data_IF_514501205126
#
_entry.id   IF_514501205126
#
_cell.length_a   1.000
_cell.length_b   1.000
_cell.length_c   1.000
_cell.angle_alpha   90.00
_cell.angle_beta   90.00
_cell.angle_gamma   90.00
#
_symmetry.space_group_name_H-M   'P 1'
#
loop_
_entity.id
_entity.type
_entity.pdbx_description
1 polymer ?
#
# COMPACT_ATOMS: atom_id res chain seq x y z
N UNK A 1 31.37 10.05 -63.78
CA UNK A 1 30.84 9.32 -62.92
C UNK A 1 32.06 9.40 -61.50
N UNK A 2 31.22 10.23 -60.32
CA UNK A 2 31.72 10.75 -59.55
C UNK A 2 31.89 9.82 -58.70
N UNK A 3 33.08 9.26 -57.51
CA UNK A 3 33.12 8.55 -56.37
C UNK A 3 32.52 8.92 -55.08
N UNK A 4 31.28 8.21 -54.93
CA UNK A 4 30.20 7.87 -53.93
C UNK A 4 31.59 7.98 -52.88
N UNK A 5 30.96 9.29 -52.23
CA UNK A 5 31.74 9.91 -50.91
C UNK A 5 31.38 8.31 -50.17
N UNK A 6 32.22 8.10 -49.56
CA UNK A 6 31.68 6.58 -48.22
C UNK A 6 31.56 7.82 -47.04
N UNK A 7 30.70 7.84 -46.56
CA UNK A 7 30.50 8.71 -44.85
C UNK A 7 31.12 7.42 -44.07
N UNK A 8 32.50 8.08 -43.72
CA UNK A 8 32.92 7.39 -42.49
C UNK A 8 32.29 7.33 -41.51
N UNK A 9 32.41 6.38 -40.61
CA UNK A 9 32.06 5.53 -39.20
C UNK A 9 31.87 6.86 -38.32
N UNK A 10 29.96 7.07 -38.26
CA UNK A 10 30.06 8.26 -36.82
C UNK A 10 31.01 8.29 -35.83
N UNK A 11 31.77 8.52 -35.90
CA UNK A 11 32.53 8.77 -34.72
C UNK A 11 31.91 9.54 -33.25
N UNK A 12 30.72 8.34 -32.44
CA UNK A 12 30.59 8.50 -31.49
C UNK A 12 31.54 9.31 -30.29
N UNK A 13 31.12 10.18 -30.11
CA UNK A 13 31.79 11.25 -29.50
C UNK A 13 31.58 10.47 -27.64
N UNK A 14 32.62 10.51 -27.06
CA UNK A 14 33.03 9.77 -25.66
C UNK A 14 32.04 10.49 -24.86
N UNK A 15 31.31 11.98 -25.03
CA UNK A 15 30.00 12.41 -24.09
C UNK A 15 28.73 11.66 -24.67
N UNK A 16 28.63 10.92 -25.27
CA UNK A 16 27.43 10.51 -25.12
C UNK A 16 27.58 9.07 -24.57
N UNK A 17 28.58 8.23 -24.25
CA UNK A 17 28.27 6.81 -22.91
C UNK A 17 28.38 7.56 -22.08
N UNK A 18 28.93 8.44 -21.73
CA UNK A 18 28.72 9.35 -20.36
C UNK A 18 27.36 9.75 -20.25
N UNK A 19 26.45 10.18 -20.67
CA UNK A 19 25.45 10.68 -20.90
C UNK A 19 24.62 9.54 -20.81
N UNK A 20 24.49 8.62 -21.64
CA UNK A 20 24.03 7.20 -21.37
C UNK A 20 23.99 5.91 -19.99
N UNK A 21 25.23 6.54 -19.42
CA UNK A 21 25.84 6.11 -18.40
C UNK A 21 24.67 6.51 -17.33
N UNK A 22 24.83 8.12 -17.42
CA UNK A 22 24.03 8.99 -16.52
C UNK A 22 22.79 8.16 -16.44
N UNK A 23 22.12 8.53 -18.12
CA UNK A 23 20.66 8.05 -17.82
C UNK A 23 20.11 6.50 -17.49
N UNK A 24 21.10 5.76 -17.65
CA UNK A 24 21.15 4.15 -16.85
C UNK A 24 21.28 4.24 -15.48
N UNK A 25 22.11 5.11 -15.08
CA UNK A 25 21.72 5.03 -13.47
C UNK A 25 20.97 5.71 -12.70
N UNK A 26 20.40 6.53 -13.74
CA UNK A 26 19.03 7.50 -12.88
C UNK A 26 17.85 6.57 -12.87
N UNK A 27 17.34 5.68 -13.91
CA UNK A 27 16.70 4.81 -14.40
C UNK A 27 17.12 3.54 -13.34
N UNK A 28 18.41 3.04 -13.20
CA UNK A 28 18.36 2.37 -12.33
C UNK A 28 18.11 2.70 -10.82
N UNK A 29 18.51 3.71 -10.15
CA UNK A 29 18.18 4.22 -8.82
C UNK A 29 16.73 4.44 -8.77
N UNK A 30 15.95 4.75 -9.89
CA UNK A 30 14.53 4.88 -9.63
C UNK A 30 13.55 3.83 -9.67
N UNK A 31 14.22 2.66 -10.18
CA UNK A 31 13.77 1.17 -10.11
C UNK A 31 14.12 0.78 -8.95
N UNK A 32 15.35 0.83 -8.37
CA UNK A 32 15.80 0.01 -7.18
C UNK A 32 15.91 1.17 -5.93
N UNK A 33 14.95 2.31 -6.02
CA UNK A 33 14.20 3.09 -5.05
C UNK A 33 14.04 2.70 -4.13
N UNK A 34 12.70 1.79 -4.62
CA UNK A 34 11.03 0.99 -3.68
C UNK A 34 12.45 0.25 -2.85
N UNK A 35 13.21 -0.95 -3.80
CA UNK A 35 13.66 -1.34 -2.80
C UNK A 35 14.48 -1.28 -1.97
N UNK A 36 15.37 -0.04 -1.93
CA UNK A 36 16.16 -0.01 -0.98
C UNK A 36 15.13 1.06 -0.09
N UNK A 37 14.08 1.56 -0.02
CA UNK A 37 13.36 2.17 0.71
C UNK A 37 13.08 0.63 1.48
N UNK A 38 12.37 -0.40 0.92
CA UNK A 38 11.55 -1.25 2.01
C UNK A 38 13.14 -1.86 2.68
N UNK A 39 14.56 -1.90 2.67
CA UNK A 39 15.48 -2.35 2.74
C UNK A 39 15.90 -1.42 4.26
N UNK A 40 15.37 -0.68 3.82
CA UNK A 40 16.35 1.02 4.96
C UNK A 40 15.63 1.19 5.92
N UNK A 41 13.96 0.85 6.01
CA UNK A 41 13.20 1.35 6.96
C UNK A 41 11.68 0.91 7.55
N UNK A 42 12.02 -0.55 7.71
CA UNK A 42 10.91 -1.16 8.58
C UNK A 42 11.42 -2.25 8.80
N UNK A 43 12.53 -2.87 9.66
CA UNK A 43 12.23 -4.16 10.64
C UNK A 43 10.88 -4.36 10.96
N UNK A 44 10.29 -5.21 10.57
CA UNK A 44 8.83 -5.24 11.64
C UNK A 44 8.78 -6.44 12.56
N UNK A 45 10.36 -5.59 13.06
CA UNK A 45 10.67 -6.59 14.61
C UNK A 45 10.36 -5.77 15.66
N UNK A 46 10.36 -4.08 15.34
CA UNK A 46 9.48 -3.11 16.25
C UNK A 46 8.43 -2.72 15.99
N UNK A 47 7.48 -3.47 16.00
CA UNK A 47 5.88 -2.98 15.66
C UNK A 47 5.45 -1.79 16.81
N UNK A 48 4.92 -0.55 15.82
CA UNK A 48 4.96 0.44 16.21
C UNK A 48 4.25 0.92 17.44
N UNK A 49 4.11 1.04 18.48
CA UNK A 49 4.09 1.35 20.09
C UNK A 49 2.38 2.19 19.86
N UNK A 50 1.28 1.57 19.43
CA UNK A 50 0.45 3.05 19.87
C UNK A 50 -0.07 3.51 20.63
N UNK A 51 -0.27 4.02 21.31
CA UNK A 51 -0.60 4.19 22.94
C UNK A 51 -2.33 4.13 22.94
N UNK A 52 -2.40 3.31 23.93
CA UNK A 52 -3.54 2.37 24.36
C UNK A 52 -5.19 3.20 23.98
N UNK A 53 -5.03 4.63 24.27
CA UNK A 53 -6.41 5.34 23.55
C UNK A 53 -6.30 5.71 22.12
N UNK A 54 -5.73 5.82 21.89
CA UNK A 54 -5.61 5.39 20.16
C UNK A 54 -6.38 4.00 19.67
N UNK A 55 -5.77 3.08 19.72
CA UNK A 55 -6.01 1.89 19.54
C UNK A 55 -7.69 1.49 19.98
N UNK A 56 -7.88 2.06 21.26
CA UNK A 56 -9.38 2.38 21.68
C UNK A 56 -10.30 2.78 20.57
N UNK A 57 -10.09 4.14 20.02
CA UNK A 57 -10.56 4.67 19.63
C UNK A 57 -10.94 4.23 17.73
N UNK A 58 -9.62 3.47 17.37
CA UNK A 58 -9.70 2.39 16.01
C UNK A 58 -10.79 1.54 16.55
N UNK A 59 -10.70 1.17 17.54
CA UNK A 59 -11.56 -0.35 17.96
C UNK A 59 -13.04 0.09 17.92
N UNK A 60 -13.40 0.59 18.54
CA UNK A 60 -14.49 1.37 18.83
C UNK A 60 -15.26 1.41 17.32
N UNK A 61 -14.74 2.37 16.28
CA UNK A 61 -14.92 2.72 15.01
C UNK A 61 -15.27 1.32 14.29
N UNK A 62 -14.43 0.51 14.70
CA UNK A 62 -14.60 -0.53 13.77
C UNK A 62 -16.17 -1.35 14.30
N UNK A 63 -15.98 -1.41 15.56
CA UNK A 63 -17.45 -1.81 16.03
C UNK A 63 -19.03 -0.99 15.88
N UNK A 64 -18.82 0.45 15.55
CA UNK A 64 -19.52 1.18 14.94
C UNK A 64 -20.15 0.83 13.51
N UNK A 65 -19.28 0.36 12.62
CA UNK A 65 -19.27 -0.16 11.59
C UNK A 65 -20.36 -1.42 11.76
N UNK A 66 -19.39 -2.39 12.29
CA UNK A 66 -20.69 -3.70 12.68
C UNK A 66 -21.91 -3.58 12.95
N UNK A 67 -22.19 -2.45 13.93
CA UNK A 67 -23.09 -2.32 14.40
C UNK A 67 -24.59 -2.00 13.37
N UNK A 68 -23.99 -1.26 12.73
CA UNK A 68 -24.64 -0.28 11.49
C UNK A 68 -25.26 -1.37 10.62
N UNK A 69 -24.20 -2.41 9.96
CA UNK A 69 -24.02 -3.37 9.39
C UNK A 69 -25.45 -4.94 9.85
N UNK A 70 -24.88 -4.81 11.30
CA UNK A 70 -26.21 -5.78 11.79
C UNK A 70 -27.70 -5.28 11.81
N UNK A 71 -27.95 -3.80 12.22
CA UNK A 71 -29.06 -3.19 12.02
C UNK A 71 -29.37 -3.44 10.83
N UNK A 72 -29.22 -3.42 9.68
CA UNK A 72 -29.53 -3.16 8.30
C UNK A 72 -29.44 -1.72 8.12
N UNK A 73 -28.81 -0.63 8.67
CA UNK A 73 -28.71 0.48 8.66
C UNK A 73 -28.13 1.10 7.61
N UNK A 74 -26.74 0.08 7.21
CA UNK A 74 -25.58 0.54 6.14
C UNK A 74 -25.65 -0.82 4.91
N UNK A 75 -25.62 0.08 4.37
CA UNK A 75 -25.24 -0.94 3.12
C UNK A 75 -23.72 -1.90 3.31
N UNK A 76 -23.59 -2.46 2.56
CA UNK A 76 -22.69 -3.66 2.88
C UNK A 76 -21.30 -3.08 2.24
N UNK A 77 -20.91 -2.81 0.70
CA UNK A 77 -20.60 -1.88 0.29
C UNK A 77 -19.99 -0.36 0.90
N UNK A 78 -20.80 -0.07 1.49
CA UNK A 78 -20.44 1.25 2.19
C UNK A 78 -19.43 1.50 3.44
N UNK A 79 -20.26 -0.41 4.10
CA UNK A 79 -19.82 -0.58 5.69
C UNK A 79 -17.86 -1.20 5.07
N UNK A 80 -17.90 -1.65 3.96
CA UNK A 80 -16.53 -2.00 3.39
C UNK A 80 -15.38 -0.96 3.18
N UNK A 81 -15.74 0.15 2.30
CA UNK A 81 -15.06 1.55 2.12
C UNK A 81 -14.68 2.10 3.51
N UNK A 82 -16.09 2.36 4.14
CA UNK A 82 -15.81 3.08 5.85
C UNK A 82 -14.78 2.08 6.78
N UNK A 83 -14.88 0.56 6.60
CA UNK A 83 -13.83 -0.11 7.27
C UNK A 83 -12.25 0.23 6.97
N UNK A 84 -12.26 0.18 5.28
CA UNK A 84 -11.02 0.11 4.80
C UNK A 84 -10.09 1.41 4.78
N UNK A 85 -11.27 2.72 5.20
CA UNK A 85 -10.77 4.01 5.48
C UNK A 85 -10.03 3.85 7.28
N UNK A 86 -10.77 3.52 7.75
CA UNK A 86 -10.46 2.92 9.50
C UNK A 86 -9.15 1.88 9.45
N UNK A 87 -9.06 1.42 8.64
CA UNK A 87 -7.72 0.81 8.83
C UNK A 87 -6.57 1.09 8.06
N UNK A 88 -6.64 2.59 6.71
CA UNK A 88 -5.78 3.16 6.43
C UNK A 88 -5.59 3.95 7.25
N UNK A 89 -6.34 4.95 8.34
CA UNK A 89 -5.74 5.78 8.79
C UNK A 89 -5.56 5.36 10.22
N UNK A 90 -5.79 4.11 10.97
CA UNK A 90 -5.48 3.43 11.71
C UNK A 90 -3.36 2.69 11.17
N UNK A 91 -3.51 2.65 10.03
CA UNK A 91 -1.92 2.58 9.34
C UNK A 91 -1.34 4.06 9.00
N UNK A 92 -1.66 5.02 8.89
CA UNK A 92 -0.95 6.32 9.23
C UNK A 92 -0.83 6.48 10.15
N UNK A 93 -1.26 6.48 11.68
CA UNK A 93 -1.21 7.29 12.45
C UNK A 93 0.01 5.66 13.60
N UNK A 94 -0.09 4.55 13.24
CA UNK A 94 0.51 3.55 13.78
C UNK A 94 2.14 3.72 13.04
N UNK A 95 2.48 3.62 11.52
CA UNK A 95 3.37 3.66 10.69
C UNK A 95 3.85 5.53 10.37
N UNK A 96 3.78 5.88 10.57
CA UNK A 96 3.49 6.99 9.57
C UNK A 96 3.48 6.99 7.52
N UNK A 97 2.59 5.94 7.66
CA UNK A 97 2.86 5.76 6.06
C UNK A 97 1.11 6.82 5.85
N UNK A 98 1.75 7.73 4.31
CA UNK A 98 0.51 8.00 3.52
C UNK A 98 -0.19 7.00 3.04
N UNK A 99 -1.12 7.02 4.12
CA UNK A 99 -2.38 5.83 3.79
C UNK A 99 -3.59 5.92 3.17
N UNK A 100 -3.58 6.87 2.97
CA UNK A 100 -4.69 7.79 2.11
C UNK A 100 -5.22 6.90 0.69
N UNK A 101 -3.79 6.67 -0.06
CA UNK A 101 -4.37 6.11 -1.06
C UNK A 101 -3.49 5.08 -1.18
N UNK A 102 -3.15 4.22 -0.25
CA UNK A 102 -2.46 3.18 -0.33
C UNK A 102 -3.46 2.07 -0.05
N UNK A 103 -2.64 1.31 -1.54
CA UNK A 103 -3.16 0.20 -2.47
C UNK A 103 -2.60 -0.91 -1.30
N UNK A 104 -3.52 -2.44 -1.51
CA UNK A 104 -3.12 -3.28 -1.01
C UNK A 104 -1.28 -3.95 -1.96
N UNK A 105 -1.41 -3.51 -2.95
CA UNK A 105 -0.10 -3.78 -3.32
C UNK A 105 1.11 -3.24 -2.91
N UNK A 106 0.86 -1.37 -2.94
CA UNK A 106 1.88 -0.48 -2.29
C UNK A 106 1.80 -1.26 -0.70
N UNK A 107 1.28 -1.14 0.52
CA UNK A 107 0.71 -2.25 1.88
C UNK A 107 1.83 -3.65 1.37
N UNK A 108 1.92 -4.63 0.43
CA UNK A 108 2.99 -5.59 0.34
C UNK A 108 3.70 -5.34 -0.25
N UNK A 109 4.45 -4.25 -0.73
CA UNK A 109 5.60 -3.80 -1.54
C UNK A 109 6.38 -3.12 0.00
N UNK A 110 6.09 -2.64 0.72
CA UNK A 110 6.16 -1.67 1.89
C UNK A 110 6.29 -3.06 3.16
N UNK A 111 6.09 -4.54 2.55
CA UNK A 111 6.40 -5.23 3.95
C UNK A 111 5.30 -5.12 5.14
N UNK A 112 4.34 -5.09 4.88
CA UNK A 112 3.18 -4.43 5.44
C UNK A 112 2.01 -5.90 5.61
N UNK A 113 2.47 -7.27 5.42
CA UNK A 113 1.54 -8.53 4.65
C UNK A 113 0.20 -8.05 5.24
N UNK A 114 0.26 -8.30 6.91
CA UNK A 114 -1.04 -8.17 7.52
C UNK A 114 -1.96 -6.77 6.86
N UNK A 115 -1.38 -5.99 6.81
CA UNK A 115 -2.19 -4.51 6.04
C UNK A 115 -2.71 -5.34 4.53
N UNK A 116 -1.97 -5.33 3.94
CA UNK A 116 -2.38 -6.07 2.63
C UNK A 116 -3.25 -6.90 2.58
N UNK A 117 -3.13 -8.26 3.30
CA UNK A 117 -3.92 -8.78 3.33
C UNK A 117 -5.88 -8.21 3.50
N UNK A 118 -5.62 -7.66 5.01
CA UNK A 118 -6.83 -7.05 5.11
C UNK A 118 -7.46 -5.75 4.31
N UNK A 119 -6.03 -5.39 3.39
CA UNK A 119 -6.90 -4.12 1.90
C UNK A 119 -7.79 -5.54 0.44
N UNK A 120 -7.31 -6.53 0.51
CA UNK A 120 -7.00 -6.58 -0.37
C UNK A 120 -8.86 -7.76 0.14
N UNK A 121 -8.74 -8.31 1.17
CA UNK A 121 -10.31 -8.68 1.66
C UNK A 121 -11.16 -7.71 1.88
N UNK A 122 -10.90 -6.24 2.13
CA UNK A 122 -11.90 -5.63 1.98
C UNK A 122 -12.38 -4.95 0.27
N UNK A 123 -11.25 -4.99 -0.73
CA UNK A 123 -11.61 -4.78 -1.82
C UNK A 123 -12.37 -5.94 -2.44
N UNK A 124 -12.20 -7.08 -2.29
CA UNK A 124 -13.22 -8.02 -2.36
C UNK A 124 -14.47 -7.80 -2.45
N UNK A 125 -14.70 -7.74 -0.81
CA UNK A 125 -15.97 -6.95 -0.21
C UNK A 125 -16.91 -6.24 -0.85
N UNK A 126 -16.11 -5.32 -0.84
CA UNK A 126 -16.32 -3.89 -1.71
C UNK A 126 -17.04 -4.22 -3.11
N UNK A 127 -16.63 -5.58 -4.03
CA UNK A 127 -17.06 -5.68 -5.31
C UNK A 127 -17.99 -6.62 -5.41
N UNK A 128 -17.60 -7.48 -4.79
CA UNK A 128 -18.53 -8.68 -4.78
C UNK A 128 -20.06 -8.46 -4.41
N UNK A 129 -21.01 -9.17 -4.90
CA UNK A 129 -22.50 -9.38 -4.71
C UNK A 129 -22.54 -9.48 -3.69
N UNK A 130 -22.15 -9.03 -2.23
CA UNK A 130 -22.33 -9.76 -1.07
C UNK A 130 -23.12 -9.54 -0.20
N UNK A 131 -23.47 -10.50 0.78
CA UNK A 131 -24.48 -10.08 1.68
C UNK A 131 -23.99 -10.05 2.84
N UNK A 132 -24.62 -9.11 4.16
CA UNK A 132 -24.04 -9.06 5.34
C UNK A 132 -22.71 -9.66 6.12
N UNK A 133 -23.40 -10.76 6.33
CA UNK A 133 -22.60 -11.90 6.32
C UNK A 133 -21.00 -12.04 6.06
N UNK A 134 -20.86 -11.95 4.58
CA UNK A 134 -19.56 -12.03 3.81
C UNK A 134 -19.08 -10.38 4.28
N UNK A 135 -18.94 -10.16 5.23
CA UNK A 135 -18.00 -8.73 6.07
C UNK A 135 -17.68 -9.20 6.76
N UNK A 136 -18.37 -10.25 8.04
CA UNK A 136 -17.66 -10.44 9.29
C UNK A 136 -16.23 -10.31 9.47
N UNK A 137 -15.88 -11.87 8.16
CA UNK A 137 -14.17 -12.06 8.32
C UNK A 137 -13.31 -11.07 7.98
N UNK A 138 -13.89 -9.65 7.52
CA UNK A 138 -12.76 -8.36 6.95
C UNK A 138 -12.78 -7.41 8.51
N UNK A 139 -14.43 -7.30 8.95
CA UNK A 139 -14.10 -7.07 10.53
C UNK A 139 -13.53 -7.51 11.75
N UNK A 140 -13.23 -9.06 11.34
CA UNK A 140 -12.61 -9.58 12.42
C UNK A 140 -10.99 -9.44 12.20
N UNK A 141 -10.44 -9.63 10.81
CA UNK A 141 -9.05 -9.35 10.19
C UNK A 141 -9.31 -8.14 10.64
N UNK A 142 -9.79 -7.12 10.25
CA UNK A 142 -9.36 -5.36 10.86
C UNK A 142 -9.42 -5.19 12.41
N UNK A 143 -10.25 -5.72 13.03
CA UNK A 143 -9.77 -5.77 15.13
C UNK A 143 -8.39 -6.61 15.24
N UNK A 144 -7.89 -7.43 14.51
CA UNK A 144 -6.86 -8.68 14.96
C UNK A 144 -5.62 -7.49 14.26
N UNK A 145 -5.87 -7.05 13.28
CA UNK A 145 -4.46 -6.27 12.91
C UNK A 145 -4.28 -5.00 13.99
N UNK A 146 -5.40 -4.35 14.01
CA UNK A 146 -5.25 -3.52 15.63
C UNK A 146 -5.23 -4.09 16.63
N UNK A 147 -4.94 -4.82 17.12
CA UNK A 147 -4.98 -5.74 17.88
C UNK A 147 -3.20 -6.17 18.08
N UNK A 148 -2.78 -6.58 16.96
CA UNK A 148 -1.63 -7.12 16.77
C UNK A 148 -0.65 -6.12 16.76
N UNK A 149 -0.76 -4.72 16.34
CA UNK A 149 -0.19 -3.67 16.12
C UNK A 149 0.50 -2.79 17.38
N UNK A 150 0.25 -3.60 18.62
CA UNK A 150 0.60 -3.13 20.14
C UNK A 150 1.66 -3.06 21.00
#
# INVERSE_FOLDING_TARGET
MGPAELIGPLEVSPAWYVAACFVLLLACGNLFAPLFRAAAGVTAADGPRIPIPVRSTYLSRISAVETGLTAKSADVRESAQQLATIVREFAHDAWGVKAEHLTYRDAAVAGLDDLAQCLLGLYEAEFAEAEPAGLQPQIAEARKLVARWS
#
